data_IF_776992181308
#
_entry.id   IF_776992181308
#
_cell.length_a   1.000
_cell.length_b   1.000
_cell.length_c   1.000
_cell.angle_alpha   90.00
_cell.angle_beta   90.00
_cell.angle_gamma   90.00
#
_symmetry.space_group_name_H-M   'P 1'
#
loop_
_entity.id
_entity.type
_entity.pdbx_description
1 polymer ?
#
# COMPACT_ATOMS: atom_id res chain seq x y z
N UNK A 1 25.75 -3.64 -2.73
CA UNK A 1 26.00 -4.01 -3.69
C UNK A 1 25.96 -5.46 -4.34
N UNK A 2 26.20 -6.22 -3.09
CA UNK A 2 26.42 -7.86 -2.92
C UNK A 2 25.21 -8.50 -3.76
N UNK A 3 24.46 -8.36 -2.93
CA UNK A 3 22.82 -8.11 -3.33
C UNK A 3 22.53 -8.07 -4.59
N UNK A 4 22.76 -7.34 -5.10
CA UNK A 4 22.68 -7.10 -6.85
C UNK A 4 23.03 -8.02 -7.88
N UNK A 5 24.60 -8.03 -7.26
CA UNK A 5 25.84 -8.88 -8.09
C UNK A 5 25.52 -10.47 -8.09
N UNK A 6 24.59 -11.01 -7.30
CA UNK A 6 24.56 -12.19 -6.43
C UNK A 6 23.81 -12.57 -7.18
N UNK A 7 22.35 -11.85 -7.74
CA UNK A 7 20.78 -11.84 -8.10
C UNK A 7 21.19 -12.32 -9.97
N UNK A 8 21.93 -11.20 -10.42
CA UNK A 8 22.38 -10.85 -11.58
C UNK A 8 23.28 -12.47 -12.23
N UNK A 9 24.24 -12.56 -11.50
CA UNK A 9 25.02 -13.94 -11.81
C UNK A 9 24.17 -14.95 -11.61
N UNK A 10 23.36 -15.99 -10.46
CA UNK A 10 22.66 -16.48 -10.00
C UNK A 10 21.74 -16.98 -11.41
N UNK A 11 20.76 -15.78 -11.42
CA UNK A 11 20.23 -16.07 -12.44
C UNK A 11 20.31 -15.80 -14.13
N UNK A 12 21.44 -15.24 -14.44
CA UNK A 12 22.26 -15.74 -15.55
C UNK A 12 22.46 -17.04 -15.47
N UNK A 13 23.14 -17.54 -14.97
CA UNK A 13 23.09 -19.03 -14.70
C UNK A 13 22.12 -20.08 -14.86
N UNK A 14 21.14 -19.36 -14.03
CA UNK A 14 19.97 -20.44 -14.34
C UNK A 14 19.10 -20.09 -15.85
N UNK A 15 19.08 -19.18 -16.33
CA UNK A 15 18.95 -18.81 -17.39
C UNK A 15 19.47 -19.50 -18.77
N UNK A 16 20.74 -19.58 -18.58
CA UNK A 16 21.58 -20.20 -19.48
C UNK A 16 21.75 -21.59 -19.05
N UNK A 17 21.17 -22.20 -18.10
CA UNK A 17 20.85 -23.40 -18.05
C UNK A 17 19.48 -24.21 -18.45
N UNK A 18 18.76 -23.53 -18.23
CA UNK A 18 16.90 -23.69 -18.69
C UNK A 18 17.00 -23.54 -20.19
N UNK A 19 17.84 -22.84 -20.70
CA UNK A 19 17.98 -22.40 -22.10
C UNK A 19 16.17 -22.09 -22.94
N UNK A 20 15.50 -21.41 -22.23
CA UNK A 20 14.02 -21.32 -22.89
C UNK A 20 13.82 -20.66 -23.89
N UNK A 21 13.38 -21.46 -25.21
CA UNK A 21 13.10 -21.36 -26.03
C UNK A 21 12.39 -20.08 -26.68
N UNK A 22 11.08 -19.83 -25.33
CA UNK A 22 10.12 -18.82 -25.46
C UNK A 22 9.12 -18.85 -24.33
N UNK A 23 7.99 -17.61 -24.61
CA UNK A 23 7.60 -17.55 -22.75
C UNK A 23 7.13 -18.68 -22.41
N UNK A 24 6.24 -19.61 -22.85
CA UNK A 24 5.49 -20.76 -22.38
C UNK A 24 6.73 -21.60 -21.58
N UNK A 25 7.62 -21.99 -22.16
CA UNK A 25 8.93 -22.54 -21.28
C UNK A 25 9.57 -21.87 -20.71
N UNK A 26 9.91 -20.45 -20.19
CA UNK A 26 10.08 -19.66 -18.96
C UNK A 26 8.97 -20.13 -17.86
N UNK A 27 7.37 -20.06 -18.43
CA UNK A 27 6.49 -20.08 -17.35
C UNK A 27 6.55 -21.14 -16.62
N UNK A 28 6.61 -22.52 -17.71
CA UNK A 28 7.25 -24.22 -16.85
C UNK A 28 8.65 -24.21 -16.63
N UNK A 29 9.48 -23.82 -16.64
CA UNK A 29 10.38 -23.59 -15.83
C UNK A 29 10.56 -23.26 -14.38
N UNK A 30 11.17 -23.56 -13.19
CA UNK A 30 11.40 -23.13 -11.98
C UNK A 30 11.85 -21.42 -12.20
N UNK A 31 11.87 -21.53 -11.18
CA UNK A 31 12.26 -19.72 -10.83
C UNK A 31 13.86 -19.24 -11.59
N UNK A 32 13.30 -18.93 -12.46
CA UNK A 32 14.60 -18.41 -13.43
C UNK A 32 15.83 -17.22 -12.82
N UNK A 33 14.78 -16.06 -11.95
CA UNK A 33 15.42 -15.23 -11.43
C UNK A 33 15.19 -15.40 -9.87
N UNK A 34 16.57 -15.47 -9.56
CA UNK A 34 16.63 -16.09 -7.97
C UNK A 34 18.39 -15.78 -7.24
N UNK A 35 18.17 -15.09 -6.04
CA UNK A 35 19.39 -15.75 -5.53
C UNK A 35 20.31 -16.92 -5.33
N UNK A 36 21.70 -16.90 -5.26
CA UNK A 36 22.38 -18.09 -4.47
C UNK A 36 22.03 -18.93 -3.54
N UNK A 37 21.91 -19.65 -3.23
CA UNK A 37 21.60 -20.55 -2.13
C UNK A 37 22.08 -20.15 -0.92
N UNK A 38 23.27 -19.49 -0.67
CA UNK A 38 24.00 -19.26 0.46
C UNK A 38 23.10 -17.38 0.43
N UNK A 39 23.17 -16.60 -0.82
CA UNK A 39 22.85 -14.85 -0.55
C UNK A 39 21.12 -15.36 -0.02
N UNK A 40 20.22 -16.26 -0.38
CA UNK A 40 19.01 -16.97 -0.09
C UNK A 40 18.63 -16.37 1.90
N UNK A 41 19.80 -17.30 2.23
CA UNK A 41 20.07 -17.88 3.82
C UNK A 41 20.64 -16.63 4.38
N UNK A 42 21.42 -15.14 3.92
CA UNK A 42 21.65 -14.16 4.46
C UNK A 42 20.79 -13.22 4.06
N UNK A 43 19.92 -13.64 3.41
CA UNK A 43 18.72 -12.55 3.15
C UNK A 43 18.04 -12.77 4.22
N UNK A 44 17.47 -14.13 4.48
CA UNK A 44 16.25 -14.71 5.35
C UNK A 44 16.73 -14.65 6.70
N UNK A 45 18.12 -14.71 6.93
CA UNK A 45 18.81 -14.38 8.05
C UNK A 45 18.49 -12.81 8.81
N UNK A 46 19.02 -11.84 7.63
CA UNK A 46 19.11 -10.33 7.83
C UNK A 46 17.03 -9.96 8.21
N UNK A 47 16.34 -10.37 7.24
CA UNK A 47 15.04 -10.14 7.22
C UNK A 47 14.12 -10.44 8.63
N UNK A 48 14.97 -11.79 9.36
CA UNK A 48 14.49 -12.32 10.66
C UNK A 48 14.91 -10.93 11.02
N UNK A 49 16.37 -10.65 11.75
CA UNK A 49 16.72 -9.89 12.51
C UNK A 49 15.87 -8.30 12.37
N UNK A 50 15.71 -7.53 10.76
CA UNK A 50 15.53 -6.53 10.91
C UNK A 50 14.10 -6.82 11.36
N UNK A 51 13.54 -7.73 11.38
CA UNK A 51 11.63 -7.71 11.99
C UNK A 51 11.76 -8.01 13.10
N UNK A 52 12.60 -8.23 13.46
CA UNK A 52 12.36 -8.52 15.34
C UNK A 52 13.13 -7.27 16.23
N UNK A 53 14.06 -6.60 15.08
CA UNK A 53 14.41 -5.26 16.10
C UNK A 53 13.89 -4.12 15.56
N UNK A 54 13.67 -3.73 14.10
CA UNK A 54 13.35 -3.01 13.19
C UNK A 54 11.70 -2.96 13.05
N UNK A 55 11.28 -3.54 12.43
CA UNK A 55 9.82 -3.31 12.24
C UNK A 55 8.78 -3.51 13.31
N UNK A 56 9.36 -4.38 14.41
CA UNK A 56 8.33 -4.65 15.36
C UNK A 56 8.87 -3.78 16.66
N UNK A 57 9.89 -3.04 16.22
CA UNK A 57 10.18 -1.97 17.47
C UNK A 57 8.59 -0.95 17.87
N UNK A 58 8.53 -0.67 19.20
CA UNK A 58 7.43 0.09 19.76
C UNK A 58 7.22 1.43 19.03
N UNK A 59 8.12 2.07 18.46
CA UNK A 59 8.36 3.30 17.70
C UNK A 59 7.12 3.17 16.66
N UNK A 60 7.78 1.92 15.78
CA UNK A 60 7.24 1.96 14.54
C UNK A 60 5.66 1.27 14.87
N UNK A 61 5.55 0.45 15.67
CA UNK A 61 4.10 -0.58 16.11
C UNK A 61 3.48 1.26 16.35
N UNK A 62 3.71 2.02 17.11
CA UNK A 62 3.16 3.44 17.46
C UNK A 62 2.55 4.39 16.20
N UNK A 63 3.56 3.98 14.93
CA UNK A 63 3.11 5.19 14.23
C UNK A 63 1.99 4.25 13.33
N UNK A 64 2.35 2.78 12.98
CA UNK A 64 1.43 2.36 12.57
C UNK A 64 0.08 2.23 12.84
N UNK A 65 -0.36 2.11 14.05
CA UNK A 65 -1.46 2.10 14.79
C UNK A 65 -2.01 3.35 14.53
N UNK A 66 -1.04 4.56 14.91
CA UNK A 66 -1.90 5.99 14.25
C UNK A 66 -2.09 5.81 12.92
N UNK A 67 -1.63 5.62 11.79
CA UNK A 67 -1.58 5.47 11.02
C UNK A 67 -3.33 4.87 10.47
N UNK A 68 -3.23 3.62 10.96
CA UNK A 68 -4.60 2.75 11.11
C UNK A 68 -5.36 3.37 11.51
N UNK A 69 -5.43 3.96 12.42
CA UNK A 69 -7.04 4.95 13.13
C UNK A 69 -6.88 6.10 12.42
N UNK A 70 -6.50 6.76 11.93
CA UNK A 70 -6.93 8.10 11.00
C UNK A 70 -7.16 7.78 10.09
N UNK A 71 -6.74 6.71 8.83
CA UNK A 71 -6.93 5.91 7.63
C UNK A 71 -8.62 5.79 8.04
N UNK A 72 -8.55 4.87 9.40
CA UNK A 72 -10.29 4.10 9.62
C UNK A 72 -11.47 5.54 10.25
N UNK A 73 -10.85 6.60 10.82
CA UNK A 73 -11.97 7.49 11.31
C UNK A 73 -11.99 8.11 10.05
N UNK A 74 -11.24 8.67 8.92
CA UNK A 74 -11.43 9.12 8.03
C UNK A 74 -12.50 8.73 7.24
N UNK A 75 -12.26 7.00 7.11
CA UNK A 75 -12.87 6.77 5.91
C UNK A 75 -14.33 6.42 6.67
N UNK A 76 -14.87 6.03 7.87
CA UNK A 76 -16.33 6.31 8.54
C UNK A 76 -16.75 7.29 8.37
N UNK A 77 -15.91 8.64 8.63
CA UNK A 77 -16.71 10.26 8.37
C UNK A 77 -17.16 10.10 7.14
N UNK A 78 -16.36 9.97 6.15
CA UNK A 78 -16.48 10.51 4.90
C UNK A 78 -17.74 9.69 4.32
N UNK A 79 -17.84 8.06 4.54
CA UNK A 79 -18.84 7.47 4.25
C UNK A 79 -19.99 7.41 4.94
N UNK A 80 -20.12 8.20 6.25
CA UNK A 80 -20.94 8.80 6.71
C UNK A 80 -21.84 9.33 5.86
N UNK A 81 -20.98 10.50 6.04
CA UNK A 81 -21.31 11.51 5.34
C UNK A 81 -20.84 12.02 4.03
N UNK A 82 -21.17 12.13 2.96
CA UNK A 82 -19.85 12.31 1.68
C UNK A 82 -20.00 13.77 1.25
N UNK A 83 -20.64 14.64 1.71
CA UNK A 83 -20.61 16.49 1.73
C UNK A 83 -19.64 16.79 2.06
N UNK A 84 -18.78 16.39 3.25
CA UNK A 84 -17.89 16.44 3.83
C UNK A 84 -15.98 16.40 3.10
N UNK A 85 -16.30 15.81 1.78
CA UNK A 85 -15.15 15.55 0.50
C UNK A 85 -15.61 16.51 -0.27
N UNK A 86 -14.43 16.98 -0.81
CA UNK A 86 -14.35 17.97 -1.98
C UNK A 86 -15.13 17.71 -3.09
N UNK A 87 -15.84 18.67 -3.66
CA UNK A 87 -17.27 18.48 -4.93
C UNK A 87 -16.66 17.67 -5.87
N UNK A 88 -15.39 17.66 -6.29
CA UNK A 88 -14.79 16.71 -7.38
C UNK A 88 -15.11 15.10 -6.63
N UNK A 89 -14.91 14.74 -5.89
CA UNK A 89 -15.13 13.49 -5.39
C UNK A 89 -16.95 13.26 -5.22
N UNK A 90 -17.47 14.54 -4.45
CA UNK A 90 -18.65 14.05 -4.31
C UNK A 90 -19.38 13.47 -5.72
N UNK A 91 -19.11 14.38 -6.78
CA UNK A 91 -19.57 14.11 -7.66
C UNK A 91 -19.47 12.97 -8.29
N UNK A 92 -18.18 12.33 -8.48
CA UNK A 92 -17.73 11.17 -8.55
C UNK A 92 -18.60 9.94 -8.04
N UNK A 93 -18.63 10.34 -6.99
CA UNK A 93 -19.67 9.56 -6.30
C UNK A 93 -21.33 9.13 -6.17
N UNK A 94 -21.16 10.21 -6.67
CA UNK A 94 -22.87 10.01 -7.53
C UNK A 94 -23.18 10.12 -8.76
N UNK A 95 -22.24 10.16 -10.03
CA UNK A 95 -21.92 10.16 -11.22
C UNK A 95 -22.00 8.85 -11.78
N UNK A 96 -21.09 8.14 -10.73
CA UNK A 96 -21.22 6.57 -11.65
C UNK A 96 -21.92 5.88 -11.82
N UNK A 97 -23.62 6.13 -11.62
CA UNK A 97 -24.69 5.08 -11.96
C UNK A 97 -25.55 6.22 -12.01
N UNK A 98 -26.19 7.28 -13.31
CA UNK A 98 -26.96 6.98 -14.24
C UNK A 98 -28.39 7.66 -12.87
N UNK A 99 -27.78 8.79 -12.11
CA UNK A 99 -28.94 9.66 -11.85
C UNK A 99 -30.17 8.82 -11.31
N UNK A 100 -29.63 7.51 -9.91
CA UNK A 100 -30.75 7.17 -8.97
C UNK A 100 -30.02 6.05 -8.03
N UNK A 101 -29.97 6.60 -6.81
CA UNK A 101 -29.06 6.06 -5.81
C UNK A 101 -27.83 5.31 -5.77
N UNK A 102 -26.58 5.82 -6.14
CA UNK A 102 -25.52 6.09 -5.74
C UNK A 102 -25.42 4.43 -4.55
N UNK A 103 -24.90 3.09 -5.17
CA UNK A 103 -24.77 2.19 -4.22
C UNK A 103 -24.12 2.45 -2.83
N UNK A 104 -24.35 1.89 -1.78
CA UNK A 104 -23.28 2.09 -0.51
C UNK A 104 -21.69 1.61 -0.85
N UNK A 105 -21.51 0.46 -2.10
CA UNK A 105 -20.54 0.20 -2.27
C UNK A 105 -19.74 1.31 -3.25
N UNK A 106 -20.63 1.99 -3.99
CA UNK A 106 -19.69 3.24 -4.96
C UNK A 106 -19.46 4.36 -4.16
N UNK A 107 -19.90 4.47 -2.83
CA UNK A 107 -19.45 5.79 -2.14
C UNK A 107 -18.93 5.13 -1.14
N UNK A 108 -18.63 3.92 -0.43
CA UNK A 108 -17.32 3.40 -0.28
C UNK A 108 -15.93 3.13 -1.16
N UNK A 109 -16.35 3.23 -2.61
CA UNK A 109 -15.56 3.55 -3.52
C UNK A 109 -14.55 4.37 -3.38
N UNK A 110 -15.29 5.58 -3.71
CA UNK A 110 -14.86 6.90 -3.86
C UNK A 110 -14.62 7.41 -2.37
N UNK A 111 -14.94 7.05 -1.66
CA UNK A 111 -14.09 7.82 -0.28
C UNK A 111 -13.14 7.00 -0.51
N UNK A 112 -12.82 5.92 -0.75
CA UNK A 112 -11.09 4.86 -0.71
C UNK A 112 -10.27 5.76 -1.67
N UNK A 113 -10.74 5.76 -2.67
CA UNK A 113 -10.09 6.42 -3.96
C UNK A 113 -10.13 7.90 -3.14
N UNK A 114 -10.91 8.51 -2.65
CA UNK A 114 -10.05 10.26 -2.22
C UNK A 114 -9.23 10.01 -1.15
N UNK A 115 -8.61 9.07 0.49
CA UNK A 115 -8.31 8.59 0.41
C UNK A 115 -6.99 8.03 0.63
N UNK A 116 -6.87 7.40 -0.76
CA UNK A 116 -5.67 6.60 -1.50
C UNK A 116 -5.00 7.75 -2.10
N UNK A 117 -5.60 8.72 -2.71
CA UNK A 117 -4.74 9.90 -3.14
C UNK A 117 -4.07 10.96 -1.94
N UNK A 118 -4.56 11.02 -0.87
CA UNK A 118 -3.84 11.85 0.20
C UNK A 118 -2.38 11.92 0.11
N UNK A 119 -1.54 12.69 0.79
CA UNK A 119 -0.32 12.37 0.79
C UNK A 119 -0.35 11.92 2.82
N UNK A 120 0.42 11.01 3.64
CA UNK A 120 0.43 10.94 4.82
C UNK A 120 0.21 12.21 5.31
N UNK A 121 0.69 13.51 5.18
CA UNK A 121 0.63 15.30 5.70
C UNK A 121 -0.72 15.43 5.69
N UNK A 122 -1.18 15.07 4.60
CA UNK A 122 -2.36 15.86 4.05
C UNK A 122 -3.40 14.79 4.87
N UNK A 123 -3.55 13.57 4.99
CA UNK A 123 -4.80 12.41 5.77
C UNK A 123 -4.04 12.92 6.91
N UNK A 124 -3.25 13.73 8.04
CA UNK A 124 -2.92 13.63 9.06
C UNK A 124 -4.05 15.05 9.58
N UNK A 125 -3.88 16.17 8.48
CA UNK A 125 -4.44 17.49 8.56
C UNK A 125 -5.74 17.56 8.71
N UNK A 126 -6.22 17.04 7.54
CA UNK A 126 -7.62 16.31 7.27
C UNK A 126 -8.09 15.75 8.28
N UNK A 127 -7.57 14.75 8.80
CA UNK A 127 -8.22 14.21 10.56
C UNK A 127 -8.28 15.10 11.53
N UNK A 128 -7.63 16.04 11.82
CA UNK A 128 -7.17 16.89 12.49
C UNK A 128 -8.32 18.05 12.32
N UNK A 129 -8.72 18.26 11.18
CA UNK A 129 -9.84 18.95 10.66
C UNK A 129 -11.00 18.61 11.31
N UNK A 130 -11.42 17.40 11.30
CA UNK A 130 -12.35 16.84 11.44
C UNK A 130 -12.57 16.38 12.90
N UNK A 131 -11.86 16.26 13.15
CA UNK A 131 -12.12 15.42 15.19
C UNK A 131 -10.98 16.58 15.91
N UNK A 132 -11.04 17.37 15.71
CA UNK A 132 -10.00 18.65 16.93
C UNK A 132 -10.71 19.30 16.56
N UNK A 133 -11.54 20.23 17.58
CA UNK A 133 -12.00 21.26 17.82
C UNK A 133 -11.12 21.98 18.50
N UNK A 134 -10.31 23.17 17.34
CA UNK A 134 -9.18 24.01 17.68
C UNK A 134 -10.19 24.99 17.85
N UNK A 135 -10.20 25.67 19.24
CA UNK A 135 -10.76 27.31 19.49
C UNK A 135 -10.26 28.00 18.73
N UNK A 136 -10.05 28.04 17.18
CA UNK A 136 -9.94 29.24 16.84
C UNK A 136 -9.99 28.49 15.23
N UNK A 137 -10.81 28.76 14.36
CA UNK A 137 -10.72 29.44 13.32
C UNK A 137 -12.68 29.47 12.88
N UNK A 138 -13.52 30.55 13.33
CA UNK A 138 -14.46 30.98 12.70
C UNK A 138 -14.26 32.23 12.30
#
# INVERSE_FOLDING_TARGET
>A
NALVVDLCQQSSANIAKANPADIDEVRKNPMLISFSPEMREQQTELKRFLRANLYQHYRVNRMTAKAHRIIKELFAVFLADIRLMPDEFQVRALQDMGGQDASQMDKARAVADYIAGMTDRYAIKEHQRLFTIADREL
#
